data_IF_132439393704
#
_entry.id   IF_132439393704
#
_cell.length_a   1.000
_cell.length_b   1.000
_cell.length_c   1.000
_cell.angle_alpha   90.00
_cell.angle_beta   90.00
_cell.angle_gamma   90.00
#
_symmetry.space_group_name_H-M   'P 1'
#
loop_
_entity.id
_entity.type
_entity.pdbx_description
1 polymer ?
#
# COMPACT_ATOMS: atom_id res chain seq x y z
N UNK A 1 6.16 73.79 51.97
CA UNK A 1 4.71 73.29 53.27
C UNK A 1 4.87 72.05 53.76
N UNK A 2 5.05 71.59 54.87
CA UNK A 2 4.25 70.35 55.67
C UNK A 2 5.24 69.06 55.11
N UNK A 3 6.17 68.93 56.40
CA UNK A 3 6.48 67.86 56.82
C UNK A 3 5.23 66.79 57.19
N UNK A 4 4.82 65.09 57.27
CA UNK A 4 5.36 64.25 57.83
C UNK A 4 4.61 62.78 57.44
N UNK A 5 5.70 61.91 58.04
CA UNK A 5 5.92 60.97 58.81
C UNK A 5 4.89 59.57 58.98
N UNK A 6 4.74 58.68 59.15
CA UNK A 6 5.77 57.44 59.38
C UNK A 6 5.32 55.83 58.91
N UNK A 7 6.55 55.02 58.93
CA UNK A 7 6.79 53.79 59.61
C UNK A 7 6.41 53.02 59.18
N UNK A 8 7.79 51.82 58.19
CA UNK A 8 8.59 50.89 58.34
C UNK A 8 7.99 49.81 59.21
N UNK A 9 8.20 48.32 58.63
CA UNK A 9 9.06 47.45 59.52
C UNK A 9 9.00 46.03 58.90
N UNK A 10 9.62 45.33 58.16
CA UNK A 10 10.39 43.51 58.75
C UNK A 10 10.48 43.27 57.13
N UNK A 11 11.84 43.16 56.70
CA UNK A 11 12.90 43.01 57.70
C UNK A 11 13.53 41.71 57.70
N UNK A 12 14.86 41.01 57.80
CA UNK A 12 15.92 39.79 58.09
C UNK A 12 15.77 38.71 56.99
N UNK A 13 16.92 38.42 56.40
CA UNK A 13 18.12 38.15 56.94
C UNK A 13 19.07 37.03 55.76
N UNK A 14 20.09 37.33 55.04
CA UNK A 14 21.38 37.36 55.25
C UNK A 14 21.89 35.63 55.57
N UNK A 15 22.98 34.82 54.57
CA UNK A 15 23.90 34.36 54.81
C UNK A 15 24.32 33.18 56.19
N UNK A 16 24.19 32.45 55.57
CA UNK A 16 25.41 31.25 56.29
C UNK A 16 25.71 29.86 55.62
N UNK A 17 26.64 29.15 55.14
CA UNK A 17 27.77 27.98 54.32
C UNK A 17 27.31 26.97 55.18
N UNK A 18 27.68 25.77 54.35
CA UNK A 18 28.30 24.21 55.23
C UNK A 18 28.41 23.86 53.89
N UNK A 19 30.03 23.57 53.67
CA UNK A 19 30.25 22.30 52.98
C UNK A 19 30.90 21.12 54.22
N UNK A 20 30.10 19.76 53.68
CA UNK A 20 30.62 18.79 53.94
C UNK A 20 31.33 17.58 52.63
N UNK A 21 32.43 17.19 52.74
CA UNK A 21 32.61 15.81 52.38
C UNK A 21 32.75 14.46 53.21
N UNK A 22 32.32 13.34 52.28
CA UNK A 22 32.05 11.93 52.76
C UNK A 22 32.52 10.88 51.04
N UNK A 23 32.90 10.65 50.82
CA UNK A 23 33.35 9.42 50.41
C UNK A 23 33.49 8.32 51.26
N UNK A 24 32.62 7.07 50.65
CA UNK A 24 32.83 5.35 50.90
C UNK A 24 32.10 4.85 50.42
N UNK A 25 33.05 3.85 49.65
CA UNK A 25 32.32 2.66 48.74
C UNK A 25 31.70 1.30 49.34
N UNK A 26 30.52 1.30 48.72
CA UNK A 26 30.25 0.00 49.23
C UNK A 26 30.07 -0.87 48.18
N UNK A 27 30.17 -2.37 47.84
CA UNK A 27 30.47 -2.79 46.59
C UNK A 27 28.53 -3.59 46.55
N UNK A 28 28.38 -4.57 45.17
CA UNK A 28 27.54 -5.49 45.31
C UNK A 28 26.12 -4.95 44.77
N UNK A 29 25.48 -5.52 43.77
CA UNK A 29 25.77 -7.02 42.90
C UNK A 29 25.25 -6.75 41.30
N UNK A 30 26.05 -6.90 40.54
CA UNK A 30 25.63 -7.56 39.14
C UNK A 30 24.11 -8.13 38.86
N UNK A 31 23.44 -7.77 39.08
CA UNK A 31 21.96 -8.24 37.95
C UNK A 31 22.42 -9.37 37.07
N UNK A 32 21.62 -10.44 37.16
CA UNK A 32 22.07 -11.75 35.92
C UNK A 32 21.77 -10.59 34.70
N UNK A 33 22.83 -10.65 33.79
CA UNK A 33 22.77 -10.00 32.69
C UNK A 33 21.79 -10.48 31.53
N UNK A 34 20.40 -9.60 31.50
CA UNK A 34 19.36 -9.82 30.52
C UNK A 34 20.48 -9.65 29.65
N UNK A 35 21.27 -10.10 29.01
CA UNK A 35 21.40 -10.55 27.36
C UNK A 35 20.90 -10.48 26.35
N UNK A 36 20.01 -9.49 25.63
CA UNK A 36 18.83 -9.56 25.31
C UNK A 36 19.15 -7.86 25.38
N UNK A 37 20.16 -7.36 24.23
CA UNK A 37 20.14 -5.64 23.48
C UNK A 37 18.55 -5.96 22.55
N UNK A 38 17.78 -4.74 23.18
CA UNK A 38 16.69 -4.97 22.52
C UNK A 38 16.78 -4.92 21.18
N UNK A 39 15.97 -5.64 20.39
CA UNK A 39 16.41 -6.20 18.98
C UNK A 39 15.71 -5.17 18.27
N UNK A 40 16.24 -4.56 17.47
CA UNK A 40 15.64 -2.77 17.20
C UNK A 40 14.86 -3.08 16.97
N UNK A 41 13.61 -2.00 17.26
CA UNK A 41 12.62 -2.41 16.71
C UNK A 41 12.49 -1.88 15.29
N UNK A 42 12.05 -2.35 14.98
CA UNK A 42 11.95 -2.53 12.79
C UNK A 42 11.35 -1.61 13.43
N UNK A 43 12.20 0.02 12.96
CA UNK A 43 11.59 0.82 12.52
C UNK A 43 11.00 1.16 11.09
N UNK A 44 10.20 0.81 10.51
CA UNK A 44 10.39 0.80 9.22
C UNK A 44 11.17 2.01 8.14
N UNK A 45 12.10 0.88 7.49
CA UNK A 45 13.01 1.98 6.74
C UNK A 45 12.28 2.51 5.88
N UNK A 46 11.90 3.33 5.09
CA UNK A 46 11.52 3.53 3.85
C UNK A 46 12.48 2.83 2.47
N UNK A 47 13.73 3.30 3.26
CA UNK A 47 14.66 2.86 2.07
C UNK A 47 15.11 1.46 2.08
N UNK A 48 14.58 0.86 2.80
CA UNK A 48 14.50 -0.69 3.08
C UNK A 48 13.36 -1.69 2.12
N UNK A 49 12.42 -0.91 1.81
CA UNK A 49 11.55 -0.97 0.93
C UNK A 49 11.25 -2.64 0.59
N UNK A 50 12.18 -3.62 0.06
CA UNK A 50 12.26 -4.65 -0.83
C UNK A 50 12.56 -5.78 0.18
N UNK A 51 12.86 -5.74 1.52
CA UNK A 51 13.58 -6.74 3.10
C UNK A 51 12.24 -7.25 2.86
N UNK A 52 11.82 -8.62 2.76
CA UNK A 52 10.80 -9.76 2.86
C UNK A 52 9.51 -9.35 2.27
N UNK A 53 9.70 -8.47 1.02
CA UNK A 53 8.77 -8.05 0.04
C UNK A 53 8.49 -9.45 -0.78
N UNK A 54 6.92 -9.43 -0.82
CA UNK A 54 6.02 -11.01 -1.01
C UNK A 54 5.61 -10.37 -2.31
N UNK A 55 5.85 -9.32 -2.79
CA UNK A 55 5.81 -8.65 -4.72
C UNK A 55 6.84 -8.82 -5.30
N UNK A 56 7.16 -9.59 -6.33
CA UNK A 56 7.81 -9.41 -7.53
C UNK A 56 7.72 -7.82 -7.95
N UNK A 57 8.61 -7.24 -7.94
CA UNK A 57 9.48 -5.83 -9.09
C UNK A 57 8.23 -5.03 -8.51
N UNK A 58 8.49 -4.24 -7.61
CA UNK A 58 7.70 -3.57 -6.40
C UNK A 58 8.23 -2.25 -7.10
N UNK A 59 9.66 -2.38 -7.34
CA UNK A 59 10.08 -1.30 -8.18
C UNK A 59 9.63 -1.19 -9.18
N UNK A 60 9.74 -1.29 -9.89
CA UNK A 60 9.05 -1.11 -11.90
C UNK A 60 10.37 -1.03 -12.26
N UNK A 61 11.55 -2.02 -12.30
CA UNK A 61 12.57 -1.71 -12.65
C UNK A 61 12.90 -2.96 -13.84
N UNK A 62 11.69 -3.65 -13.78
CA UNK A 62 11.66 -4.37 -15.25
C UNK A 62 10.64 -4.59 -15.70
N UNK A 63 10.62 -4.71 -17.21
CA UNK A 63 9.46 -4.02 -18.20
C UNK A 63 9.18 -4.98 -19.12
N UNK A 64 8.13 -5.29 -19.82
CA UNK A 64 7.92 -5.71 -21.06
C UNK A 64 7.79 -4.76 -22.35
N UNK A 65 8.15 -5.71 -23.54
CA UNK A 65 8.24 -4.63 -24.72
C UNK A 65 7.54 -4.19 -24.96
N UNK A 66 6.03 -4.12 -24.14
CA UNK A 66 4.90 -3.35 -24.09
C UNK A 66 4.88 -2.21 -23.39
N UNK A 67 5.83 -1.89 -22.32
CA UNK A 67 6.11 -1.35 -21.05
C UNK A 67 6.08 -1.45 -19.88
N UNK A 68 4.84 -2.31 -20.28
CA UNK A 68 4.03 -2.91 -18.70
C UNK A 68 5.09 -3.75 -17.79
N UNK A 69 5.27 -3.05 -16.26
CA UNK A 69 6.00 -4.08 -15.70
C UNK A 69 5.77 -5.63 -15.65
N UNK A 70 6.91 -5.80 -15.65
CA UNK A 70 7.21 -7.88 -15.78
C UNK A 70 6.20 -8.08 -14.00
N UNK A 71 5.35 -9.52 -14.16
CA UNK A 71 4.57 -9.61 -12.38
C UNK A 71 3.26 -9.03 -12.34
N UNK A 72 2.91 -8.34 -13.05
CA UNK A 72 1.50 -7.16 -12.65
C UNK A 72 0.60 -7.44 -14.40
N UNK A 73 -0.17 -7.50 -13.57
CA UNK A 73 -1.63 -7.51 -14.29
C UNK A 73 -2.36 -6.20 -14.37
N UNK A 74 -2.63 -5.84 -15.31
CA UNK A 74 -3.49 -4.42 -16.27
C UNK A 74 -4.74 -5.05 -16.02
N UNK A 75 -5.54 -4.33 -15.19
CA UNK A 75 -7.11 -4.02 -15.59
C UNK A 75 -7.53 -2.34 -15.61
N UNK A 76 -8.77 -2.26 -15.97
CA UNK A 76 -9.54 -1.38 -16.03
C UNK A 76 -11.06 -1.46 -15.78
N UNK A 77 -11.83 -0.49 -16.21
CA UNK A 77 -13.03 -0.41 -16.24
C UNK A 77 -13.57 0.73 -17.53
N UNK A 78 -12.50 1.30 -18.17
CA UNK A 78 -12.91 2.11 -19.45
C UNK A 78 -12.15 1.87 -20.28
N UNK A 79 -11.59 1.86 -21.70
CA UNK A 79 -10.44 1.80 -22.39
C UNK A 79 -10.10 3.49 -22.55
N UNK A 80 -8.82 3.69 -23.45
CA UNK A 80 -8.49 4.66 -23.59
C UNK A 80 -7.87 5.80 -22.24
N UNK A 81 -6.83 4.88 -21.23
CA UNK A 81 -5.80 4.73 -20.77
C UNK A 81 -4.28 4.75 -20.83
N UNK A 82 -3.45 4.63 -20.39
CA UNK A 82 -2.31 4.74 -20.32
C UNK A 82 -1.05 3.79 -19.23
N UNK A 83 -0.77 2.65 -18.89
CA UNK A 83 -0.03 2.22 -17.91
C UNK A 83 1.34 2.18 -18.69
N UNK A 84 2.55 2.34 -18.04
CA UNK A 84 3.88 1.75 -18.61
C UNK A 84 4.81 2.48 -17.19
N UNK A 85 5.82 1.45 -17.52
CA UNK A 85 7.32 2.10 -16.58
C UNK A 85 7.55 3.63 -17.07
N UNK A 86 8.15 4.08 -16.55
CA UNK A 86 8.17 5.91 -17.07
C UNK A 86 9.38 6.35 -16.72
N UNK A 87 10.99 7.19 -16.91
CA UNK A 87 11.55 7.65 -16.05
C UNK A 87 11.65 9.30 -16.38
N UNK A 88 10.09 9.35 -15.79
CA UNK A 88 10.01 10.65 -16.09
C UNK A 88 10.01 11.16 -14.24
N UNK A 89 9.67 10.54 -13.91
CA UNK A 89 9.67 10.48 -12.38
C UNK A 89 9.76 9.57 -11.22
N UNK A 90 10.96 9.67 -10.96
CA UNK A 90 11.52 8.43 -9.88
C UNK A 90 11.53 9.20 -8.27
N UNK A 91 10.96 8.03 -7.74
CA UNK A 91 11.21 7.91 -6.27
C UNK A 91 12.91 6.91 -6.17
N UNK A 92 12.60 6.00 -6.92
CA UNK A 92 14.27 5.21 -6.79
C UNK A 92 14.34 4.77 -8.08
N UNK A 93 15.97 4.21 -8.11
CA UNK A 93 15.97 3.30 -9.06
C UNK A 93 16.13 4.08 -10.65
N UNK A 94 15.56 3.61 -11.88
CA UNK A 94 15.62 3.76 -13.17
C UNK A 94 14.15 3.98 -13.53
N UNK A 95 12.83 3.32 -12.90
CA UNK A 95 11.93 3.11 -13.26
C UNK A 95 10.96 3.31 -12.54
N UNK A 96 10.05 4.35 -12.68
CA UNK A 96 8.61 3.79 -11.76
C UNK A 96 7.19 4.13 -12.51
N UNK A 97 6.19 2.84 -11.78
CA UNK A 97 5.23 3.06 -12.85
C UNK A 97 4.51 4.19 -12.70
N UNK A 98 4.01 4.35 -14.18
CA UNK A 98 3.02 5.74 -14.28
C UNK A 98 1.42 4.79 -15.23
N UNK A 99 1.10 4.87 -14.47
CA UNK A 99 -0.97 5.32 -14.62
C UNK A 99 -1.03 6.69 -15.43
N UNK A 100 -2.13 6.39 -16.44
CA UNK A 100 -2.34 7.93 -16.81
C UNK A 100 -3.72 7.40 -17.43
N UNK A 101 -4.68 8.51 -16.86
CA UNK A 101 -6.45 8.57 -17.78
C UNK A 101 -6.79 9.88 -18.16
N UNK A 102 -6.87 10.25 -19.20
CA UNK A 102 -7.57 11.85 -19.71
C UNK A 102 -8.90 11.87 -19.12
N UNK A 103 -9.41 10.76 -19.44
CA UNK A 103 -11.23 10.47 -18.80
C UNK A 103 -11.37 10.08 -17.64
N UNK A 104 -12.37 10.19 -16.81
CA UNK A 104 -12.40 9.53 -15.24
C UNK A 104 -12.47 8.13 -15.14
N UNK A 105 -11.60 7.27 -15.08
CA UNK A 105 -11.56 5.85 -14.91
C UNK A 105 -11.22 5.00 -13.81
N UNK A 106 -11.17 3.75 -13.98
CA UNK A 106 -10.86 3.06 -13.37
C UNK A 106 -9.66 2.02 -13.42
N UNK A 107 -8.58 2.81 -13.58
CA UNK A 107 -7.27 1.79 -13.63
C UNK A 107 -6.36 1.35 -12.78
N UNK A 108 -6.02 -0.01 -12.50
CA UNK A 108 -4.78 -0.47 -11.59
C UNK A 108 -3.73 -1.71 -12.43
N UNK A 109 -3.10 -1.98 -11.87
CA UNK A 109 -2.40 -2.98 -12.12
C UNK A 109 -1.95 -3.70 -10.41
N UNK A 110 -1.72 -5.19 -10.85
CA UNK A 110 -2.51 -6.24 -9.54
C UNK A 110 -1.58 -6.98 -9.68
N UNK A 111 -0.81 -7.31 -8.33
CA UNK A 111 -0.37 -9.50 -7.99
C UNK A 111 -1.46 -9.36 -7.41
N UNK A 112 -1.32 -11.08 -7.70
CA UNK A 112 -1.96 -12.03 -6.45
C UNK A 112 -0.48 -12.50 -5.86
N UNK A 113 -0.71 -12.77 -4.88
CA UNK A 113 0.09 -12.75 -3.57
C UNK A 113 -0.19 -14.03 -2.76
N UNK A 114 0.64 -15.10 -2.50
CA UNK A 114 0.40 -16.04 -1.38
C UNK A 114 0.82 -15.56 -0.29
N UNK A 115 -0.37 -15.26 1.13
CA UNK A 115 -0.09 -15.04 2.03
C UNK A 115 -0.98 -16.27 3.52
N UNK A 116 0.01 -15.93 4.36
CA UNK A 116 -0.58 -16.99 5.85
C UNK A 116 -1.86 -16.25 6.32
N UNK A 117 -3.19 -17.85 6.72
CA UNK A 117 -3.81 -17.51 7.33
C UNK A 117 -3.23 -16.65 8.89
N UNK A 118 -4.39 -15.58 9.74
CA UNK A 118 -4.14 -15.02 10.68
C UNK A 118 -3.16 -14.36 11.02
N UNK A 119 -2.28 -13.87 9.76
CA UNK A 119 -1.43 -13.26 9.47
C UNK A 119 -1.51 -11.49 9.16
N UNK A 120 -1.05 -11.10 10.56
CA UNK A 120 -1.00 -9.25 9.71
C UNK A 120 0.13 -8.78 8.57
N UNK A 121 0.04 -8.05 7.79
CA UNK A 121 0.51 -7.64 6.83
C UNK A 121 0.22 -5.81 6.62
N UNK A 122 1.07 -5.26 5.89
CA UNK A 122 1.50 -3.99 5.49
C UNK A 122 1.75 -4.03 3.75
N UNK A 123 0.73 -3.50 2.82
CA UNK A 123 0.61 -2.56 1.54
C UNK A 123 1.51 -1.40 1.88
N UNK A 124 2.57 -1.38 1.16
CA UNK A 124 2.86 0.11 1.24
C UNK A 124 3.23 0.18 0.32
N UNK A 125 4.17 1.72 -0.24
CA UNK A 125 4.72 2.49 -1.22
C UNK A 125 4.73 4.05 -1.02
N UNK A 126 5.30 4.26 -2.25
CA UNK A 126 4.98 5.84 -2.76
C UNK A 126 4.22 6.26 -3.79
N UNK A 127 3.66 7.19 -3.98
CA UNK A 127 2.67 7.81 -4.81
C UNK A 127 3.28 9.11 -5.10
N UNK A 128 2.83 9.61 -6.48
CA UNK A 128 2.89 10.85 -6.90
C UNK A 128 1.95 10.98 -7.98
N UNK A 129 1.30 12.27 -7.61
CA UNK A 129 0.00 12.59 -8.63
C UNK A 129 0.33 13.87 -9.53
N UNK A 130 -0.36 13.79 -10.92
CA UNK A 130 -0.55 15.22 -11.42
C UNK A 130 -2.28 14.98 -12.43
N UNK A 131 -2.91 15.99 -11.69
CA UNK A 131 -4.02 16.36 -11.94
C UNK A 131 -5.27 15.42 -11.69
N UNK A 132 -4.68 14.61 -10.59
CA UNK A 132 -5.36 13.45 -10.23
C UNK A 132 -7.00 14.22 -9.59
N UNK A 133 -7.68 14.09 -10.10
CA UNK A 133 -9.46 14.51 -10.02
C UNK A 133 -9.23 15.67 -9.38
N UNK A 134 -10.54 15.98 -8.75
CA UNK A 134 -10.96 17.42 -7.94
C UNK A 134 -10.25 16.36 -6.24
N UNK A 135 -9.59 17.43 -5.76
CA UNK A 135 -9.50 16.73 -3.80
C UNK A 135 -11.08 16.51 -3.31
N UNK A 136 -10.71 15.34 -2.59
CA UNK A 136 -11.77 14.48 -1.94
C UNK A 136 -12.60 13.60 -2.19
N UNK A 137 -12.15 13.25 -3.66
CA UNK A 137 -12.41 11.85 -4.24
C UNK A 137 -11.18 10.70 -4.34
N UNK A 138 -11.82 9.77 -4.33
CA UNK A 138 -10.46 8.96 -4.24
C UNK A 138 -10.24 8.79 -5.71
N UNK A 139 -8.28 8.86 -4.87
CA UNK A 139 -7.48 9.00 -6.48
C UNK A 139 -6.78 8.39 -6.48
N UNK A 140 -5.15 8.10 -6.42
CA UNK A 140 -4.09 7.40 -6.38
C UNK A 140 -4.29 6.37 -5.22
N UNK A 141 -4.03 5.07 -5.23
CA UNK A 141 -4.29 4.33 -4.00
C UNK A 141 -3.71 2.86 -3.83
N UNK A 142 -3.26 2.55 -2.66
CA UNK A 142 -3.09 1.23 -2.52
C UNK A 142 -4.21 0.61 -2.30
N UNK A 143 -4.78 -0.73 -3.36
CA UNK A 143 -6.07 -1.42 -3.02
C UNK A 143 -5.73 -2.95 -2.35
N UNK A 144 -6.78 -3.34 -2.49
CA UNK A 144 -6.63 -4.85 -1.98
C UNK A 144 -8.43 -5.16 -3.03
N UNK A 145 -7.92 -5.68 -4.19
CA UNK A 145 -8.62 -5.87 -5.70
C UNK A 145 -9.99 -6.89 -5.12
N UNK A 146 -9.42 -7.93 -4.68
CA UNK A 146 -10.40 -9.39 -3.57
C UNK A 146 -10.21 -8.27 -1.83
N UNK A 147 -11.35 -7.91 -1.66
CA UNK A 147 -12.54 -7.68 -1.76
C UNK A 147 -13.00 -6.27 -2.40
N UNK A 148 -11.70 -5.52 -3.02
CA UNK A 148 -12.35 -4.51 -4.13
C UNK A 148 -12.43 -3.02 -3.56
N UNK A 149 -12.61 -2.96 -2.13
CA UNK A 149 -13.19 -1.55 -1.64
C UNK A 149 -12.39 -1.22 -0.24
N UNK A 150 -11.37 -2.12 -0.19
CA UNK A 150 -10.23 -1.84 0.82
C UNK A 150 -9.26 -1.49 0.03
N UNK A 151 -8.75 0.38 0.77
CA UNK A 151 -7.79 0.89 0.04
C UNK A 151 -6.86 1.64 1.09
N UNK A 152 -5.87 2.47 0.99
CA UNK A 152 -4.73 3.10 2.25
C UNK A 152 -5.82 4.98 1.61
N UNK A 153 -5.39 5.45 2.44
CA UNK A 153 -5.50 6.77 1.87
C UNK A 153 -5.37 7.31 0.67
N UNK A 154 -6.20 7.91 -0.06
CA UNK A 154 -5.87 8.65 -1.43
C UNK A 154 -5.37 9.88 -1.44
N UNK A 155 -4.56 9.54 -2.74
CA UNK A 155 -3.79 10.84 -3.28
C UNK A 155 -4.02 11.28 -4.06
N UNK A 156 -4.73 12.71 -4.20
CA UNK A 156 -5.39 14.08 -5.40
C UNK A 156 -4.81 15.09 -6.10
N UNK A 157 -5.05 15.71 -6.99
CA UNK A 157 -4.51 16.63 -7.15
C UNK A 157 -3.51 16.81 -7.78
N UNK A 158 -2.04 17.70 -7.36
CA UNK A 158 -0.75 17.48 -8.06
C UNK A 158 0.01 17.34 -6.20
N UNK A 159 1.27 16.53 -6.38
CA UNK A 159 2.05 16.10 -5.09
C UNK A 159 3.21 15.85 -5.52
N UNK A 160 4.13 16.21 -4.24
CA UNK A 160 5.02 15.46 -4.36
C UNK A 160 5.16 13.77 -3.73
N UNK A 161 6.31 12.98 -4.24
CA UNK A 161 6.20 11.50 -3.67
C UNK A 161 6.03 11.91 -1.73
N UNK A 162 4.36 10.87 -1.99
CA UNK A 162 4.00 10.71 -0.68
C UNK A 162 3.53 9.33 -0.38
N UNK A 163 4.16 9.27 1.12
CA UNK A 163 4.22 7.60 1.44
C UNK A 163 3.19 7.03 1.68
N UNK A 164 2.03 6.21 1.73
CA UNK A 164 1.00 5.74 1.92
C UNK A 164 1.04 4.30 2.02
N UNK A 165 -0.10 3.42 3.13
CA UNK A 165 0.00 2.55 3.46
C UNK A 165 -1.70 2.04 3.92
N UNK A 166 -1.79 0.48 3.73
CA UNK A 166 -2.71 -0.32 4.12
C UNK A 166 -2.28 -1.68 5.13
N UNK A 167 -2.78 -1.37 6.14
CA UNK A 167 -2.35 -2.48 7.49
C UNK A 167 -3.54 -3.36 7.34
N UNK A 168 -3.49 -5.04 6.84
CA UNK A 168 -4.48 -5.63 7.55
C UNK A 168 -3.85 -6.91 7.79
N UNK A 169 -4.93 -7.70 8.18
CA UNK A 169 -5.26 -9.35 8.76
C UNK A 169 -5.80 -10.16 8.15
N UNK A 170 -5.08 -11.06 7.43
CA UNK A 170 -5.69 -12.14 6.64
C UNK A 170 -6.48 -12.97 8.21
N UNK A 171 -7.88 -13.41 7.23
CA UNK A 171 -8.52 -14.92 8.10
C UNK A 171 -8.18 -15.89 8.64
N UNK A 172 -8.63 -16.86 9.07
CA UNK A 172 -8.50 -18.03 9.23
C UNK A 172 -8.04 -19.16 8.08
N UNK A 173 -8.74 -18.65 6.90
CA UNK A 173 -8.64 -19.78 5.76
C UNK A 173 -8.12 -19.11 4.42
N UNK A 174 -7.33 -17.74 4.45
CA UNK A 174 -7.40 -16.92 3.37
C UNK A 174 -5.43 -17.41 3.28
N UNK A 175 -5.32 -17.46 2.31
CA UNK A 175 -4.30 -18.20 1.94
C UNK A 175 -3.43 -17.50 0.26
N UNK A 176 -4.30 -16.53 -0.32
CA UNK A 176 -4.18 -15.41 -0.87
C UNK A 176 -4.48 -13.91 -0.87
N UNK A 177 -3.83 -12.56 -1.62
CA UNK A 177 -4.54 -11.66 -1.50
C UNK A 177 -4.15 -11.23 -3.04
N UNK A 178 -5.10 -10.36 -3.78
CA UNK A 178 -4.62 -9.37 -4.84
C UNK A 178 -4.80 -8.02 -4.08
N UNK A 179 -3.41 -7.70 -4.28
CA UNK A 179 -2.94 -6.34 -4.01
C UNK A 179 -2.96 -5.69 -5.50
N UNK A 180 -2.91 -4.13 -5.29
CA UNK A 180 -3.18 -3.28 -6.57
C UNK A 180 -2.69 -1.92 -6.19
N UNK A 181 -2.11 -1.24 -7.20
CA UNK A 181 -1.80 0.09 -7.44
C UNK A 181 -2.61 0.40 -8.41
N UNK A 182 -3.76 1.72 -7.97
CA UNK A 182 -4.84 2.07 -8.25
C UNK A 182 -4.70 3.58 -8.77
N UNK A 183 -5.43 3.70 -9.96
CA UNK A 183 -6.05 5.15 -9.96
C UNK A 183 -7.69 5.30 -10.22
N UNK A 184 -8.27 6.12 -9.13
CA UNK A 184 -9.61 5.54 -9.02
C UNK A 184 -10.43 4.90 -8.67
N UNK A 185 -11.48 4.22 -8.46
CA UNK A 185 -12.22 3.37 -8.09
C UNK A 185 -13.64 2.87 -9.00
N UNK A 186 -14.41 1.62 -9.48
CA UNK A 186 -15.27 1.90 -10.12
C UNK A 186 -16.40 2.58 -9.69
N UNK A 187 -16.47 2.75 -8.81
CA UNK A 187 -17.93 3.81 -8.76
C UNK A 187 -17.57 5.32 -7.95
N UNK A 188 -16.17 5.38 -8.11
CA UNK A 188 -15.40 7.02 -8.20
C UNK A 188 -14.40 7.07 -8.91
N UNK A 189 -14.45 7.15 -10.20
CA UNK A 189 -13.59 7.63 -11.17
C UNK A 189 -12.35 8.49 -11.36
N UNK A 190 -11.95 8.60 -11.73
CA UNK A 190 -10.40 9.14 -11.70
C UNK A 190 -9.72 9.29 -12.61
N UNK A 191 -9.55 10.87 -13.35
CA UNK A 191 -8.50 10.93 -14.50
C UNK A 191 -7.33 11.67 -13.94
N UNK A 192 -6.02 11.55 -14.82
CA UNK A 192 -5.07 12.34 -14.27
C UNK A 192 -4.11 11.26 -14.63
N UNK A 193 -2.91 11.65 -13.73
CA UNK A 193 -1.51 11.06 -13.75
C UNK A 193 -0.89 10.42 -12.69
N UNK A 194 -0.68 9.06 -12.43
CA UNK A 194 -0.50 8.48 -10.60
C UNK A 194 1.06 7.98 -10.96
N UNK A 195 1.94 8.26 -10.34
CA UNK A 195 3.08 7.78 -10.64
C UNK A 195 3.38 6.76 -9.36
N UNK A 196 3.73 5.14 -9.20
CA UNK A 196 4.29 4.35 -8.53
C UNK A 196 5.52 4.24 -8.39
N UNK A 197 6.10 3.68 -6.96
CA UNK A 197 7.38 3.22 -6.65
C UNK A 197 7.61 2.68 -5.54
N UNK A 198 8.87 1.45 -5.26
CA UNK A 198 9.10 1.22 -4.11
C UNK A 198 7.87 0.58 -3.55
N UNK A 199 7.24 -0.20 -3.96
CA UNK A 199 6.07 -0.96 -3.84
C UNK A 199 6.16 -1.91 -3.00
N UNK A 200 5.46 -2.15 -1.90
CA UNK A 200 5.87 -3.75 -1.25
C UNK A 200 5.26 -3.95 0.07
N UNK A 201 4.74 -5.03 -0.53
CA UNK A 201 3.60 -6.14 1.08
C UNK A 201 4.86 -7.01 1.80
N UNK A 202 4.61 -6.75 2.79
CA UNK A 202 5.54 -7.28 4.31
C UNK A 202 4.03 -8.04 5.26
N UNK A 203 5.37 -8.90 6.01
CA UNK A 203 4.58 -9.89 6.73
C UNK A 203 4.85 -8.75 8.12
N UNK A 204 4.14 -8.98 8.89
CA UNK A 204 4.13 -7.97 10.25
C UNK A 204 4.28 -9.12 11.82
N UNK A 205 5.29 -8.90 12.40
CA UNK A 205 5.09 -9.38 13.97
C UNK A 205 4.17 -9.44 14.83
N UNK A 206 2.84 -8.21 14.46
CA UNK A 206 2.13 -8.02 15.07
C UNK A 206 1.13 -7.00 14.37
N UNK A 207 -0.20 -6.51 14.63
CA UNK A 207 -0.40 -5.48 14.41
C UNK A 207 -0.16 -4.28 14.39
N UNK A 208 -0.38 -3.25 13.67
CA UNK A 208 0.46 -1.44 14.02
C UNK A 208 0.17 -1.34 15.44
N UNK A 209 1.21 -0.60 16.47
CA UNK A 209 0.77 0.72 17.35
C UNK A 209 -0.66 0.99 17.05
N UNK A 210 -1.21 1.13 18.23
CA UNK A 210 -2.93 1.99 18.07
C UNK A 210 -2.84 3.22 17.55
N UNK A 211 -1.46 4.16 17.89
CA UNK A 211 -1.29 5.61 17.37
C UNK A 211 -0.59 5.67 15.41
N UNK A 212 -0.59 4.72 14.74
CA UNK A 212 0.04 4.25 13.76
C UNK A 212 -0.88 4.97 12.50
N UNK A 213 -0.66 6.14 11.90
CA UNK A 213 -1.04 6.79 11.18
C UNK A 213 -2.15 6.21 9.85
N UNK A 214 -2.35 5.09 10.01
CA UNK A 214 -3.35 4.51 9.01
C UNK A 214 -3.99 3.57 9.79
N UNK A 215 -5.74 3.26 8.40
CA UNK A 215 -6.01 2.29 9.42
C UNK A 215 -5.49 1.31 9.40
N UNK A 216 -5.90 -0.17 10.54
CA UNK A 216 -6.07 -1.54 10.49
C UNK A 216 -7.08 -2.00 10.00
N UNK A 217 -6.98 -3.40 9.04
CA UNK A 217 -7.96 -3.63 8.38
C UNK A 217 -7.60 -5.61 8.99
N UNK A 218 -9.19 -5.92 9.55
CA UNK A 218 -9.38 -7.13 9.45
C UNK A 218 -10.14 -7.93 8.44
N UNK A 219 -9.26 -8.96 7.64
CA UNK A 219 -10.72 -9.49 6.46
C UNK A 219 -11.43 -10.14 7.02
N UNK A 220 -12.48 -10.28 6.19
CA UNK A 220 -13.20 -11.70 6.82
C UNK A 220 -13.79 -12.43 5.49
N UNK A 221 -13.98 -13.66 5.49
CA UNK A 221 -14.18 -14.23 4.35
C UNK A 221 -15.51 -13.86 3.22
N UNK A 222 -16.30 -13.25 4.13
CA UNK A 222 -17.86 -12.26 3.58
C UNK A 222 -17.42 -11.13 2.77
N UNK A 223 -15.97 -10.44 2.95
CA UNK A 223 -15.50 -9.44 1.99
C UNK A 223 -15.53 -9.94 0.64
N UNK A 224 -15.04 -10.74 0.84
CA UNK A 224 -14.60 -11.41 -0.73
C UNK A 224 -15.74 -12.08 -1.37
N UNK A 225 -15.55 -11.83 -2.90
CA UNK A 225 -16.82 -12.73 -3.85
C UNK A 225 -17.09 -13.92 -3.84
N UNK A 226 -17.92 -14.09 -2.91
CA UNK A 226 -17.70 -16.04 -3.00
C UNK A 226 -17.53 -16.57 -4.65
N UNK A 227 -17.01 -17.42 -4.71
CA UNK A 227 -16.57 -18.56 -6.45
C UNK A 227 -18.21 -18.73 -6.36
N UNK A 228 -18.71 -18.53 -7.48
CA UNK A 228 -19.96 -19.04 -7.72
C UNK A 228 -19.19 -20.56 -7.97
N UNK A 229 -19.33 -21.53 -7.33
CA UNK A 229 -19.13 -22.45 -7.53
C UNK A 229 -20.48 -23.34 -7.79
N UNK A 230 -21.42 -22.67 -8.51
CA UNK A 230 -23.11 -23.42 -8.73
C UNK A 230 -23.11 -23.96 -10.22
N UNK A 231 -24.02 -25.31 -10.37
CA UNK A 231 -24.35 -25.95 -11.73
C UNK A 231 -24.24 -24.97 -12.54
N UNK A 232 -24.38 -23.63 -12.55
CA UNK A 232 -24.45 -22.53 -13.58
C UNK A 232 -23.15 -22.70 -14.74
N UNK A 233 -22.16 -22.75 -13.58
CA UNK A 233 -20.69 -22.41 -13.91
C UNK A 233 -20.24 -23.58 -15.28
N UNK A 234 -20.83 -24.78 -15.16
CA UNK A 234 -20.89 -25.89 -16.01
C UNK A 234 -21.43 -25.63 -17.14
N UNK A 235 -22.35 -25.02 -17.23
CA UNK A 235 -23.44 -24.53 -18.20
C UNK A 235 -22.84 -23.84 -18.96
N UNK A 236 -22.59 -22.57 -18.65
CA UNK A 236 -21.43 -21.53 -19.37
C UNK A 236 -20.32 -22.04 -20.22
N UNK A 237 -19.38 -23.11 -19.68
CA UNK A 237 -18.63 -23.74 -20.26
C UNK A 237 -18.77 -25.02 -20.97
N UNK A 238 -19.70 -25.07 -21.35
CA UNK A 238 -20.85 -25.78 -22.31
C UNK A 238 -21.25 -25.56 -23.56
N UNK A 239 -21.41 -24.00 -23.09
CA UNK A 239 -21.88 -23.23 -24.42
C UNK A 239 -20.83 -22.89 -24.66
N UNK A 240 -19.93 -22.40 -24.18
CA UNK A 240 -18.40 -21.77 -24.84
C UNK A 240 -17.76 -22.74 -25.64
N UNK A 241 -17.75 -24.02 -25.46
CA UNK A 241 -16.92 -25.25 -26.11
C UNK A 241 -17.62 -25.80 -27.54
N UNK A 242 -19.13 -25.23 -27.19
CA UNK A 242 -20.26 -26.11 -28.55
C UNK A 242 -20.06 -24.95 -29.43
N UNK A 243 -19.95 -23.31 -28.97
CA UNK A 243 -20.28 -22.12 -30.20
C UNK A 243 -18.47 -22.01 -30.64
N UNK A 244 -17.68 -22.82 -30.26
CA UNK A 244 -16.45 -22.95 -30.40
C UNK A 244 -15.84 -24.16 -31.75
N UNK A 245 -16.67 -25.18 -31.51
CA UNK A 245 -16.54 -26.19 -32.76
C UNK A 245 -17.95 -25.85 -33.60
N UNK A 246 -18.59 -25.17 -33.31
CA UNK A 246 -19.27 -24.67 -35.37
C UNK A 246 -18.61 -23.84 -35.37
N UNK A 247 -18.07 -22.73 -35.31
CA UNK A 247 -17.13 -21.46 -35.35
C UNK A 247 -15.88 -22.33 -36.47
N UNK A 248 -15.28 -23.40 -36.27
CA UNK A 248 -14.47 -24.13 -36.13
C UNK A 248 -14.98 -24.82 -37.62
N UNK A 249 -16.26 -25.20 -37.50
CA UNK A 249 -16.94 -26.12 -38.64
C UNK A 249 -16.79 -25.13 -39.58
N UNK A 250 -18.00 -23.93 -39.21
CA UNK A 250 -18.30 -23.15 -40.39
C UNK A 250 -16.56 -22.59 -40.87
N UNK A 251 -15.78 -22.56 -40.48
CA UNK A 251 -14.35 -21.98 -41.32
C UNK A 251 -13.82 -22.40 -41.76
N UNK A 252 -13.37 -24.00 -41.47
CA UNK A 252 -13.10 -24.75 -42.65
C UNK A 252 -13.90 -25.28 -43.78
N UNK A 253 -15.38 -25.06 -43.84
CA UNK A 253 -16.56 -24.71 -44.66
C UNK A 253 -15.91 -23.74 -45.97
N UNK A 254 -15.97 -22.92 -45.28
CA UNK A 254 -15.57 -21.28 -45.81
C UNK A 254 -14.31 -21.30 -46.89
N UNK A 255 -13.46 -22.12 -46.26
CA UNK A 255 -11.88 -22.06 -46.73
C UNK A 255 -11.53 -23.47 -47.66
N UNK A 256 -12.39 -24.67 -47.94
CA UNK A 256 -12.49 -25.14 -49.04
C UNK A 256 -13.26 -24.39 -50.71
N UNK A 257 -14.62 -23.97 -49.97
CA UNK A 257 -14.92 -23.54 -51.13
C UNK A 257 -13.92 -21.80 -51.47
N UNK A 258 -12.88 -21.39 -51.58
CA UNK A 258 -12.12 -20.60 -51.81
C UNK A 258 -10.64 -21.63 -52.43
N UNK A 259 -11.13 -22.40 -52.62
CA UNK A 259 -9.63 -23.21 -52.79
C UNK A 259 -10.21 -24.13 -54.63
N UNK A 260 -11.56 -24.08 -54.60
CA UNK A 260 -12.42 -24.66 -55.50
C UNK A 260 -13.04 -23.59 -56.35
N UNK A 261 -12.16 -21.88 -56.42
CA UNK A 261 -12.34 -21.44 -57.13
C UNK A 261 -11.38 -20.90 -57.95
#
# INVERSE_FOLDING_TARGET
MLMRKRWDEGGKNRYRRVLLFAFLLSTVIPGPAVSGSPRRDEAFDPFDWNRGNLLTNGGFEEAGPDLIPKGWVASYQREGFRIAVSSEALCSGRYALKITSPEPNDVWLAQRVRVKPNTNYRFSGWILTRNVGPAGRIGANFSLIAPGFYHSPDITGNSIWLYTEINFRTHSRQKEVTVAVRLGRADTPAAGAAYFDQVSLVELDGPPPPDHPHRYLFLSPADFPQERSGPFFWVFLAVFVAGAAVLLTGYSRTRQRRQEK
#
